data_IF_476118922061
#
_entry.id   IF_476118922061
#
_cell.length_a   1.000
_cell.length_b   1.000
_cell.length_c   1.000
_cell.angle_alpha   90.00
_cell.angle_beta   90.00
_cell.angle_gamma   90.00
#
_symmetry.space_group_name_H-M   'P 1'
#
loop_
_entity.id
_entity.type
_entity.pdbx_description
1 polymer ?
#
# COMPACT_ATOMS: atom_id res chain seq x y z
N UNK A 1 -17.72 -13.87 -16.16
CA UNK A 1 -17.14 -12.70 -15.84
C UNK A 1 -15.45 -12.86 -14.95
N UNK A 2 -13.97 -12.57 -15.05
CA UNK A 2 -13.42 -12.38 -13.53
C UNK A 2 -13.63 -11.20 -13.08
N UNK A 3 -14.05 -10.75 -12.34
CA UNK A 3 -14.70 -9.15 -12.11
C UNK A 3 -13.08 -8.86 -11.46
N UNK A 4 -12.79 -7.27 -11.91
CA UNK A 4 -11.71 -6.74 -11.24
C UNK A 4 -11.94 -6.26 -10.26
N UNK A 5 -10.86 -6.44 -9.67
CA UNK A 5 -11.35 -5.53 -7.65
C UNK A 5 -10.33 -4.63 -7.84
N UNK A 6 -10.90 -3.38 -6.85
CA UNK A 6 -10.18 -2.04 -6.83
C UNK A 6 -9.26 -2.86 -5.31
N UNK A 7 -8.31 -2.18 -5.61
CA UNK A 7 -6.42 -1.83 -4.39
C UNK A 7 -6.08 -0.78 -4.21
N UNK A 8 -5.28 -0.99 -3.29
CA UNK A 8 -4.71 -0.37 -2.52
C UNK A 8 -3.33 -0.72 -1.89
N UNK A 9 -2.19 -0.26 -3.03
CA UNK A 9 -0.89 -0.89 -2.64
C UNK A 9 -0.42 1.04 -1.74
N UNK A 10 0.56 0.81 -0.95
CA UNK A 10 1.47 0.59 -0.35
C UNK A 10 2.59 0.54 -0.31
N UNK A 11 3.54 1.53 -1.12
CA UNK A 11 5.16 1.27 -1.13
C UNK A 11 5.98 2.28 -0.43
N UNK A 12 7.15 1.78 -0.14
CA UNK A 12 8.30 2.42 0.64
C UNK A 12 9.42 2.73 0.02
N UNK A 13 9.95 3.99 -0.12
CA UNK A 13 11.74 3.85 -0.30
C UNK A 13 12.47 4.47 0.41
N UNK A 14 13.47 3.99 1.16
CA UNK A 14 14.71 4.91 1.84
C UNK A 14 15.03 6.05 1.52
N UNK A 15 15.38 6.92 2.37
CA UNK A 15 15.61 7.83 1.72
C UNK A 15 16.77 8.78 2.15
N UNK A 16 17.55 7.60 2.63
CA UNK A 16 19.29 7.07 3.23
C UNK A 16 20.49 8.34 2.33
N UNK A 17 21.35 9.20 3.06
CA UNK A 17 21.89 10.21 2.23
C UNK A 17 20.92 11.34 1.42
N UNK A 18 19.80 11.71 1.66
CA UNK A 18 18.97 12.70 1.07
C UNK A 18 19.51 13.48 1.92
N UNK A 19 19.14 14.97 1.20
CA UNK A 19 18.59 16.05 2.20
C UNK A 19 18.16 16.36 3.02
N UNK A 20 17.13 15.69 2.97
CA UNK A 20 15.92 15.46 4.16
C UNK A 20 16.60 14.35 5.28
N UNK A 21 17.43 13.45 4.99
CA UNK A 21 18.21 12.66 6.00
C UNK A 21 18.94 13.36 6.87
N UNK A 22 19.86 13.75 6.25
CA UNK A 22 20.96 14.61 6.68
C UNK A 22 20.57 16.02 7.32
N UNK A 23 19.37 16.88 7.55
CA UNK A 23 18.39 17.76 7.90
C UNK A 23 17.88 16.93 9.41
N UNK A 24 16.98 15.71 9.14
CA UNK A 24 16.68 14.88 10.44
C UNK A 24 17.72 14.38 11.23
N UNK A 25 18.83 13.80 10.74
CA UNK A 25 20.22 13.46 11.56
C UNK A 25 20.65 14.59 12.54
N UNK A 26 20.75 16.08 11.90
CA UNK A 26 20.84 17.63 13.10
C UNK A 26 19.42 17.31 14.25
N UNK A 27 18.69 17.11 13.93
CA UNK A 27 17.51 17.47 14.89
C UNK A 27 17.27 15.86 15.60
N UNK A 28 16.88 14.86 15.12
CA UNK A 28 16.66 13.02 16.22
C UNK A 28 18.46 12.78 16.32
N UNK A 29 18.67 12.90 15.47
CA UNK A 29 20.46 12.08 15.93
C UNK A 29 20.27 11.16 14.45
N UNK A 30 20.99 9.69 15.22
CA UNK A 30 21.17 8.79 14.58
C UNK A 30 19.51 8.21 13.69
N UNK A 31 18.63 8.30 12.73
CA UNK A 31 17.62 8.37 12.37
C UNK A 31 17.47 7.22 10.91
N UNK A 32 16.17 7.26 10.32
CA UNK A 32 15.79 6.67 9.32
C UNK A 32 14.91 7.67 8.38
N UNK A 33 14.82 7.90 7.38
CA UNK A 33 13.74 8.75 6.69
C UNK A 33 13.46 7.84 5.33
N UNK A 34 12.53 7.80 5.35
CA UNK A 34 11.72 6.86 4.09
C UNK A 34 10.48 7.89 3.69
N UNK A 35 10.22 7.53 2.50
CA UNK A 35 8.52 8.06 1.48
C UNK A 35 7.92 7.05 1.32
N UNK A 36 7.12 7.11 1.70
CA UNK A 36 5.92 6.24 1.93
C UNK A 36 4.46 6.65 0.11
N UNK A 37 4.58 5.78 -0.30
CA UNK A 37 3.46 6.79 -1.47
C UNK A 37 1.94 5.53 -1.38
N UNK A 38 1.09 6.05 -1.43
CA UNK A 38 -0.32 4.95 -1.42
C UNK A 38 -0.65 4.84 -3.01
N UNK A 39 -0.75 3.68 -3.93
CA UNK A 39 -1.52 3.84 -4.96
C UNK A 39 -2.90 3.08 -5.15
N UNK A 40 -3.98 3.16 -5.99
CA UNK A 40 -4.59 2.80 -5.67
C UNK A 40 -5.33 2.75 -7.40
N UNK A 41 -5.70 1.18 -7.94
CA UNK A 41 -6.06 0.68 -8.93
C UNK A 41 -7.14 -0.50 -8.73
N UNK A 42 -7.07 -0.55 -10.17
CA UNK A 42 -8.44 -1.77 -10.10
C UNK A 42 -7.52 -2.55 -11.23
N UNK A 43 -7.51 -4.00 -10.28
CA UNK A 43 -6.87 -5.33 -11.10
C UNK A 43 -7.62 -6.47 -10.99
N UNK A 44 -7.38 -7.66 -11.53
CA UNK A 44 -8.04 -8.66 -11.84
C UNK A 44 -7.97 -9.58 -10.77
N UNK A 45 -6.51 -9.86 -9.72
CA UNK A 45 -6.11 -10.08 -8.80
C UNK A 45 -5.12 -9.51 -8.48
N UNK A 46 -4.58 -9.89 -7.37
CA UNK A 46 -3.32 -9.63 -6.13
C UNK A 46 -1.78 -9.77 -7.16
N UNK A 47 -1.74 -11.11 -8.16
CA UNK A 47 -1.04 -11.68 -9.12
C UNK A 47 -0.85 -10.51 -10.24
N UNK A 48 -2.14 -10.31 -10.60
CA UNK A 48 -2.09 -9.09 -11.79
C UNK A 48 -1.77 -7.94 -11.36
N UNK A 49 -1.92 -7.07 -10.11
CA UNK A 49 -1.26 -6.27 -9.49
C UNK A 49 0.28 -5.92 -9.62
N UNK A 50 1.05 -7.03 -9.04
CA UNK A 50 2.29 -7.31 -8.86
C UNK A 50 2.55 -7.35 -10.23
N UNK A 51 2.51 -8.03 -11.18
CA UNK A 51 2.89 -8.32 -12.45
C UNK A 51 3.17 -6.81 -13.40
N UNK A 52 1.99 -6.10 -13.19
CA UNK A 52 1.79 -4.72 -13.48
C UNK A 52 3.34 -3.38 -12.92
N UNK A 53 3.11 -4.13 -11.53
CA UNK A 53 3.64 -3.08 -10.76
C UNK A 53 4.97 -2.93 -11.09
N UNK A 54 5.54 -4.33 -11.68
CA UNK A 54 6.68 -4.87 -11.64
C UNK A 54 7.16 -4.06 -13.81
N UNK A 55 6.30 -4.31 -14.00
CA UNK A 55 6.58 -3.38 -15.29
C UNK A 55 6.91 -1.76 -15.08
N UNK A 56 7.00 -0.75 -14.41
CA UNK A 56 6.96 0.16 -13.72
C UNK A 56 8.25 0.32 -13.27
N UNK A 57 9.14 0.75 -13.99
CA UNK A 57 10.67 1.13 -13.92
C UNK A 57 11.06 1.46 -12.47
N UNK A 58 10.43 3.13 -12.63
CA UNK A 58 10.59 3.62 -11.19
C UNK A 58 9.76 3.29 -9.80
N UNK A 59 9.24 2.49 -10.16
CA UNK A 59 8.59 1.74 -9.23
C UNK A 59 9.81 0.73 -8.38
N UNK A 60 10.58 0.40 -9.26
CA UNK A 60 11.94 -0.84 -8.70
C UNK A 60 12.86 -0.52 -7.61
N UNK A 61 12.97 0.84 -7.10
CA UNK A 61 13.57 1.76 -6.12
C UNK A 61 12.34 1.54 -4.63
N UNK A 62 11.64 1.12 -4.60
CA UNK A 62 10.41 0.94 -3.91
C UNK A 62 9.97 -0.36 -3.33
N UNK A 63 10.13 -0.59 -2.23
CA UNK A 63 9.02 -1.66 -1.78
C UNK A 63 7.70 -2.06 -1.53
N UNK A 64 7.10 -3.17 -1.72
CA UNK A 64 5.92 -3.07 -1.04
C UNK A 64 6.00 -3.54 0.36
N UNK A 65 4.83 -2.25 1.11
CA UNK A 65 4.59 -2.95 2.30
C UNK A 65 3.53 -3.34 2.84
N UNK A 66 1.87 -2.63 1.90
CA UNK A 66 0.87 -3.26 2.21
C UNK A 66 0.02 -3.48 0.99
N UNK A 67 -0.61 -4.13 0.49
CA UNK A 67 -1.39 -4.31 -0.40
C UNK A 67 -2.69 -4.86 0.02
N UNK A 68 -4.12 -3.83 0.20
CA UNK A 68 -5.12 -4.09 1.13
C UNK A 68 -6.80 -3.89 -0.46
N UNK A 69 -7.24 -5.14 -0.53
CA UNK A 69 -8.64 -5.31 -1.11
C UNK A 69 -9.21 -4.11 -0.92
N UNK A 70 -9.70 -3.02 -1.85
CA UNK A 70 -11.21 -2.40 -1.23
C UNK A 70 -12.31 -2.99 -2.19
N UNK A 71 -12.89 -3.98 -0.97
CA UNK A 71 -14.05 -3.89 -1.40
C UNK A 71 -15.31 -3.16 -1.11
N UNK A 72 -16.14 -3.26 -1.24
CA UNK A 72 -17.58 -2.40 -1.22
C UNK A 72 -18.05 -3.29 -0.42
N UNK A 73 -17.78 -4.28 -0.61
CA UNK A 73 -18.77 -5.38 0.83
C UNK A 73 -18.25 -5.76 1.61
N UNK A 74 -17.87 -4.87 3.06
CA UNK A 74 -17.14 -5.32 3.97
C UNK A 74 -17.77 -6.37 4.56
N UNK A 75 -18.78 -7.34 4.58
CA UNK A 75 -19.16 -8.39 5.08
C UNK A 75 -18.40 -9.17 5.40
N UNK A 76 -17.76 -9.71 4.11
CA UNK A 76 -16.59 -10.83 5.05
C UNK A 76 -15.46 -10.52 5.08
N UNK A 77 -14.76 -9.16 5.77
CA UNK A 77 -13.63 -8.88 6.66
C UNK A 77 -14.01 -8.75 7.72
N UNK A 78 -15.28 -8.54 8.22
CA UNK A 78 -15.39 -8.18 9.59
C UNK A 78 -15.90 -9.76 10.53
N UNK A 79 -16.43 -10.77 10.12
CA UNK A 79 -16.66 -12.25 10.34
C UNK A 79 -18.01 -12.37 10.42
N UNK A 80 -17.92 -13.52 10.48
CA UNK A 80 -20.08 -13.78 11.15
C UNK A 80 -19.76 -13.28 12.40
N UNK A 81 -19.01 -12.80 13.50
CA UNK A 81 -19.55 -11.94 14.77
C UNK A 81 -20.02 -10.50 14.28
N UNK A 82 -19.45 -10.10 13.25
CA UNK A 82 -20.29 -8.98 13.14
C UNK A 82 -21.84 -8.63 12.83
N UNK A 83 -22.56 -8.03 13.70
CA UNK A 83 -23.94 -8.46 13.73
C UNK A 83 -24.40 -7.10 13.11
N UNK A 84 -24.91 -7.51 11.86
CA UNK A 84 -25.18 -5.94 11.09
C UNK A 84 -26.78 -5.64 11.43
N UNK A 85 -27.39 -6.37 12.01
CA UNK A 85 -28.89 -5.82 11.94
C UNK A 85 -29.17 -5.00 13.52
N UNK A 86 -27.82 -5.10 14.26
CA UNK A 86 -27.88 -4.18 15.55
C UNK A 86 -27.84 -2.54 15.11
N UNK A 87 -27.35 -2.16 13.57
CA UNK A 87 -27.25 -0.41 12.99
C UNK A 87 -27.89 -0.80 11.94
N UNK A 88 -28.55 -0.99 11.71
CA UNK A 88 -29.97 -0.44 10.37
C UNK A 88 -31.07 0.04 11.12
#
# INVERSE_FOLDING_TARGET
MKQSKKYQVRIRKILENSEIHHIAETCFGACIVAEIRTLEGTFLNMKDAFEKMATVKKLNDYEIISVILIDEDNREQLGEEFDWEEHA
#
